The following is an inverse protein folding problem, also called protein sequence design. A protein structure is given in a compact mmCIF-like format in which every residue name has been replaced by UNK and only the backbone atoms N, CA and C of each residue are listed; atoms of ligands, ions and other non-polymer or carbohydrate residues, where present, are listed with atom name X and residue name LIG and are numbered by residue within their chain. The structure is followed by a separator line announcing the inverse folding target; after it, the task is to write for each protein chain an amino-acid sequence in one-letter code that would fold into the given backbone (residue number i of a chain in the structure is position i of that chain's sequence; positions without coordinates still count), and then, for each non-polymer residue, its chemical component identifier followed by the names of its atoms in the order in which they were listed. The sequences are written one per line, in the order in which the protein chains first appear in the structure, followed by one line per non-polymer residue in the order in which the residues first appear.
data_IF_630182915062
#
_entry.id   IF_630182915062
#
_cell.length_a   1.000
_cell.length_b   1.000
_cell.length_c   1.000
_cell.angle_alpha   90.00
_cell.angle_beta   90.00
_cell.angle_gamma   90.00
#
_symmetry.space_group_name_H-M   'P 1'
#
loop_
_entity.id
_entity.type
_entity.pdbx_description
1 polymer ?
#
# COMPACT_ATOMS: atom_id res chain seq x y z
N UNK A 1 18.55 23.90 -13.45
CA UNK A 1 19.63 24.09 -12.35
C UNK A 1 20.05 24.89 -12.74
N UNK A 2 20.52 25.67 -14.23
CA UNK A 2 21.15 26.83 -14.53
C UNK A 2 20.64 28.09 -13.65
N UNK A 3 19.41 28.62 -13.64
CA UNK A 3 18.62 29.26 -12.82
C UNK A 3 19.07 29.46 -11.25
N UNK A 4 18.93 28.32 -10.98
CA UNK A 4 18.92 28.08 -9.39
C UNK A 4 20.46 28.83 -8.85
N UNK A 5 21.66 28.15 -9.51
CA UNK A 5 22.83 28.59 -9.45
C UNK A 5 22.90 29.93 -10.09
N UNK A 6 22.64 30.88 -10.63
CA UNK A 6 22.79 32.18 -10.91
C UNK A 6 22.18 33.43 -9.75
N UNK A 7 20.87 32.63 -9.35
CA UNK A 7 20.14 33.12 -8.12
C UNK A 7 21.08 32.91 -6.89
N UNK A 8 21.98 31.94 -6.50
CA UNK A 8 22.42 31.34 -5.75
C UNK A 8 23.92 32.57 -5.45
N UNK A 9 24.40 32.45 -7.01
CA UNK A 9 25.51 33.88 -7.13
C UNK A 9 25.22 34.94 -6.70
N UNK A 10 24.16 35.37 -7.20
CA UNK A 10 23.42 36.62 -6.70
C UNK A 10 23.16 36.82 -5.12
N UNK A 11 22.63 35.82 -5.02
CA UNK A 11 22.39 36.10 -3.04
C UNK A 11 23.70 36.33 -2.33
N UNK A 12 24.78 35.10 -2.65
CA UNK A 12 26.03 35.39 -1.96
C UNK A 12 26.75 36.32 -2.12
N UNK A 13 26.54 37.16 -3.27
CA UNK A 13 27.40 38.45 -4.05
C UNK A 13 26.57 39.80 -3.23
N UNK A 14 25.23 39.87 -2.70
CA UNK A 14 24.25 40.96 -2.13
C UNK A 14 25.09 40.99 -0.57
N UNK A 15 25.09 39.56 -0.21
CA UNK A 15 25.50 39.31 1.13
C UNK A 15 26.73 39.65 1.40
N UNK A 16 27.50 39.88 0.32
CA UNK A 16 29.03 40.33 0.87
C UNK A 16 29.30 41.59 0.68
N UNK A 17 28.40 42.25 -0.56
CA UNK A 17 28.19 43.65 -0.58
C UNK A 17 27.55 44.50 0.33
N UNK A 18 26.31 43.53 1.42
CA UNK A 18 25.62 44.44 2.51
C UNK A 18 27.12 44.03 3.47
N UNK A 19 27.80 43.11 3.78
CA UNK A 19 28.47 43.16 4.81
C UNK A 19 29.72 44.26 4.43
N UNK A 20 30.25 44.48 2.91
CA UNK A 20 31.49 45.97 2.92
C UNK A 20 30.14 46.96 3.42
N UNK A 21 29.23 47.38 2.75
CA UNK A 21 28.07 48.64 3.14
C UNK A 21 28.37 48.33 4.81
N UNK A 22 27.92 47.71 5.59
CA UNK A 22 28.60 47.83 7.13
C UNK A 22 29.43 48.16 7.43
N UNK A 23 30.40 47.47 6.95
CA UNK A 23 31.77 48.36 7.07
C UNK A 23 31.75 49.33 6.77
N UNK A 24 31.61 50.29 5.81
CA UNK A 24 31.52 51.62 5.72
C UNK A 24 30.30 52.40 6.53
N UNK A 25 30.04 51.58 7.27
CA UNK A 25 29.17 52.77 8.06
C UNK A 25 27.47 53.32 7.62
N UNK A 26 27.79 52.14 6.36
CA UNK A 26 26.09 52.47 5.89
C UNK A 26 25.13 51.10 5.80
N UNK A 27 25.09 51.59 7.60
CA UNK A 27 24.09 50.35 7.83
C UNK A 27 22.76 50.07 7.36
N UNK A 28 21.78 51.50 7.02
CA UNK A 28 20.22 51.19 6.18
C UNK A 28 20.73 51.14 5.17
N UNK A 29 21.49 51.73 4.39
CA UNK A 29 21.82 50.41 3.24
C UNK A 29 21.93 49.21 2.47
N UNK A 30 22.55 48.85 3.53
CA UNK A 30 22.67 47.39 3.49
C UNK A 30 21.75 46.85 4.22
N UNK A 31 20.71 47.05 5.23
CA UNK A 31 20.03 46.44 5.64
C UNK A 31 18.77 47.01 4.31
N UNK A 32 18.54 47.82 3.97
CA UNK A 32 17.86 47.86 2.67
C UNK A 32 17.76 46.91 1.08
N UNK A 33 19.35 46.60 1.09
CA UNK A 33 19.83 45.79 0.16
C UNK A 33 19.33 44.00 0.47
N UNK A 34 19.85 44.29 1.87
CA UNK A 34 19.25 42.21 2.17
C UNK A 34 18.02 42.52 1.92
N UNK A 35 16.99 43.33 2.74
CA UNK A 35 15.60 43.33 2.39
C UNK A 35 15.27 42.70 1.12
N UNK A 36 15.52 43.72 0.05
CA UNK A 36 15.31 43.86 -1.69
C UNK A 36 15.96 42.40 -2.14
N UNK A 37 16.68 41.70 -1.44
CA UNK A 37 17.53 40.46 -2.48
C UNK A 37 16.25 39.77 -1.48
N UNK A 38 16.18 39.10 -0.26
CA UNK A 38 15.02 38.59 0.18
C UNK A 38 13.74 38.56 -0.02
N UNK A 39 13.12 39.85 -0.31
CA UNK A 39 11.88 40.10 -1.06
C UNK A 39 11.70 39.47 -2.74
N UNK A 40 12.78 40.09 -3.35
CA UNK A 40 13.37 39.98 -4.79
C UNK A 40 13.53 37.82 -4.85
N UNK A 41 13.93 37.11 -3.80
CA UNK A 41 13.98 35.93 -3.82
C UNK A 41 13.18 35.31 -3.54
N UNK A 42 12.20 35.82 -2.24
CA UNK A 42 10.52 35.39 -2.86
C UNK A 42 9.20 35.64 -3.68
N UNK A 43 9.90 36.77 -4.23
CA UNK A 43 9.28 37.02 -5.58
C UNK A 43 9.74 35.84 -6.35
N UNK A 44 10.77 35.84 -6.59
CA UNK A 44 11.22 34.96 -7.56
C UNK A 44 10.60 33.45 -7.43
N UNK A 45 11.17 33.08 -6.47
CA UNK A 45 10.39 31.83 -5.93
C UNK A 45 8.74 31.61 -6.32
N UNK A 46 8.00 32.62 -5.64
CA UNK A 46 6.57 32.37 -5.68
C UNK A 46 5.97 32.66 -7.28
N UNK A 47 7.19 33.58 -8.05
CA UNK A 47 6.47 33.06 -9.74
C UNK A 47 6.37 31.90 -10.01
N UNK A 48 8.01 31.60 -9.75
CA UNK A 48 8.61 30.31 -10.67
C UNK A 48 7.70 28.97 -9.37
N UNK A 49 7.00 29.12 -8.93
CA UNK A 49 6.63 27.62 -8.26
C UNK A 49 5.13 28.30 -8.55
N UNK A 50 4.34 29.39 -8.90
CA UNK A 50 2.91 28.87 -8.55
C UNK A 50 2.26 29.70 -9.56
N UNK A 51 2.93 30.23 -10.74
CA UNK A 51 2.29 30.74 -11.77
C UNK A 51 2.55 30.49 -13.11
N UNK A 52 1.73 30.53 -14.35
CA UNK A 52 2.22 29.55 -15.39
C UNK A 52 3.60 30.07 -16.30
N UNK A 53 4.53 31.05 -15.62
CA UNK A 53 5.71 30.90 -16.26
C UNK A 53 7.14 29.62 -15.67
N UNK A 54 6.35 29.57 -14.54
CA UNK A 54 7.33 28.09 -13.73
C UNK A 54 6.64 27.03 -14.19
N UNK A 55 6.57 26.44 -12.85
CA UNK A 55 5.65 25.15 -12.65
C UNK A 55 4.20 25.20 -12.75
N UNK A 56 3.79 26.45 -12.93
CA UNK A 56 2.39 26.38 -12.35
C UNK A 56 1.61 25.38 -11.62
N UNK A 57 2.50 25.25 -9.76
CA UNK A 57 1.90 24.71 -8.97
C UNK A 57 0.23 24.78 -8.72
N UNK A 58 0.19 25.49 -8.97
CA UNK A 58 -1.34 26.08 -8.31
C UNK A 58 -2.48 25.33 -9.20
N UNK A 59 -2.22 24.95 -10.49
CA UNK A 59 -2.78 24.60 -11.26
C UNK A 59 -2.77 22.98 -11.49
N UNK A 60 -2.38 22.38 -10.43
CA UNK A 60 -1.69 20.65 -10.19
C UNK A 60 -3.37 20.63 -9.51
N UNK A 61 -3.40 21.59 -8.87
CA UNK A 61 -4.88 21.35 -7.35
C UNK A 61 -5.83 21.66 -8.23
N UNK A 62 -7.26 20.94 -7.63
CA UNK A 62 -8.41 20.84 -7.91
C UNK A 62 -8.94 22.52 -7.33
N UNK A 63 -9.86 23.19 -8.38
CA UNK A 63 -10.65 24.06 -8.09
C UNK A 63 -11.47 24.41 -6.79
N UNK A 64 -11.58 25.51 -6.01
CA UNK A 64 -12.26 25.94 -5.25
C UNK A 64 -13.50 25.52 -4.69
N UNK A 65 -14.17 24.39 -4.35
CA UNK A 65 -15.44 24.07 -4.12
C UNK A 65 -15.51 22.58 -4.95
N UNK A 66 -14.77 22.30 -5.36
CA UNK A 66 -14.83 20.96 -6.58
C UNK A 66 -13.82 19.89 -5.64
N UNK A 67 -13.00 19.88 -4.66
CA UNK A 67 -12.57 19.01 -3.80
C UNK A 67 -13.40 18.18 -3.38
N UNK A 68 -15.00 17.97 -2.71
CA UNK A 68 -16.10 16.95 -2.07
C UNK A 68 -16.31 16.60 -3.30
N UNK A 69 -16.82 16.76 -4.68
CA UNK A 69 -17.23 16.06 -5.74
C UNK A 69 -16.35 15.04 -6.27
N UNK A 70 -15.05 15.54 -5.96
CA UNK A 70 -13.79 14.94 -6.44
C UNK A 70 -13.82 13.23 -5.22
N UNK A 71 -13.70 13.43 -4.32
CA UNK A 71 -13.61 12.80 -2.93
C UNK A 71 -14.89 11.90 -2.89
N UNK A 72 -16.38 12.50 -2.80
CA UNK A 72 -17.23 11.93 -2.93
C UNK A 72 -17.75 11.69 -4.44
N UNK A 73 -16.87 10.74 -5.32
CA UNK A 73 -17.83 10.78 -6.59
C UNK A 73 -18.81 9.69 -6.27
N UNK A 74 -19.16 9.45 -7.83
CA UNK A 74 -20.41 8.51 -8.16
C UNK A 74 -20.42 7.25 -7.38
N UNK A 75 -18.68 6.68 -7.51
CA UNK A 75 -18.39 5.10 -6.93
C UNK A 75 -18.67 5.26 -5.09
N UNK A 76 -17.80 6.40 -4.54
CA UNK A 76 -18.32 6.19 -3.34
C UNK A 76 -19.74 7.07 -2.96
N UNK A 77 -20.38 7.91 -3.65
CA UNK A 77 -21.53 8.02 -3.57
C UNK A 77 -22.91 6.73 -3.74
N UNK A 78 -22.56 5.50 -4.35
CA UNK A 78 -23.29 4.46 -4.88
C UNK A 78 -22.98 3.42 -3.26
N UNK A 79 -21.44 3.92 -2.85
CA UNK A 79 -21.34 2.80 -1.49
C UNK A 79 -22.61 3.63 -0.63
N UNK A 80 -22.80 4.70 -0.40
CA UNK A 80 -22.88 5.62 0.83
C UNK A 80 -24.40 5.14 0.63
N UNK A 81 -25.29 5.52 -0.39
CA UNK A 81 -26.54 5.24 -0.74
C UNK A 81 -27.05 4.20 -0.06
N UNK A 82 -26.55 2.62 -0.78
CA UNK A 82 -26.91 1.91 -0.93
C UNK A 82 -27.21 0.96 0.46
N UNK A 83 -27.23 2.03 1.47
CA UNK A 83 -27.88 1.35 3.01
C UNK A 83 -27.06 -0.22 3.03
N UNK A 84 -25.77 -0.54 2.72
CA UNK A 84 -25.03 -1.69 2.79
C UNK A 84 -25.51 -2.49 4.44
N UNK A 85 -25.98 -3.55 4.13
CA UNK A 85 -27.06 -4.27 5.51
C UNK A 85 -26.28 -4.90 6.46
N UNK A 86 -25.26 -4.23 6.52
CA UNK A 86 -24.13 -5.59 7.52
C UNK A 86 -23.52 -4.47 8.77
N UNK A 87 -24.61 -4.95 9.69
CA UNK A 87 -23.65 -4.80 10.94
C UNK A 87 -22.20 -5.62 11.49
N UNK A 88 -21.24 -4.69 11.16
CA UNK A 88 -20.36 -5.79 11.63
C UNK A 88 -18.63 -4.81 10.66
N UNK A 89 -17.96 -5.44 10.60
CA UNK A 89 -16.36 -4.90 9.93
C UNK A 89 -16.59 -5.75 8.42
N UNK A 90 -16.27 -4.59 7.16
CA UNK A 90 -16.36 -5.25 6.29
C UNK A 90 -15.60 -3.48 5.34
N UNK A 91 -14.83 -4.73 4.19
CA UNK A 91 -14.21 -3.48 3.39
C UNK A 91 -14.49 -3.38 1.95
N UNK A 92 -14.54 -1.98 1.42
CA UNK A 92 -14.59 -1.48 0.19
C UNK A 92 -13.69 -1.45 -1.34
N UNK A 93 -13.92 -2.66 -2.10
CA UNK A 93 -13.21 -2.27 -3.18
C UNK A 93 -13.53 -1.07 -4.08
N UNK A 94 -12.85 0.09 -4.65
CA UNK A 94 -13.09 1.13 -5.30
C UNK A 94 -11.79 1.16 -6.22
N UNK A 95 -12.29 2.47 -7.37
CA UNK A 95 -11.66 2.53 -8.30
C UNK A 95 -10.36 3.05 -8.26
N UNK A 96 -8.94 2.71 -8.32
CA UNK A 96 -7.71 3.11 -7.88
C UNK A 96 -7.59 4.70 -8.44
N UNK A 97 -8.05 5.36 -8.35
CA UNK A 97 -7.84 6.80 -8.79
C UNK A 97 -7.69 8.02 -7.54
N UNK A 98 -8.22 7.28 -6.08
CA UNK A 98 -8.56 8.47 -5.57
C UNK A 98 -8.07 7.96 -3.82
N UNK A 99 -6.60 7.88 -3.89
CA UNK A 99 -6.24 7.35 -2.92
C UNK A 99 -6.81 8.11 -1.90
N UNK A 100 -7.29 7.69 -0.21
CA UNK A 100 -7.79 8.20 1.14
C UNK A 100 -9.08 8.89 0.36
N UNK A 101 -9.76 8.87 -0.39
CA UNK A 101 -11.26 8.94 -0.39
C UNK A 101 -12.42 8.17 0.50
N UNK A 102 -11.75 7.23 1.11
CA UNK A 102 -11.97 6.33 2.56
C UNK A 102 -12.45 7.24 3.28
N UNK A 103 -11.19 8.05 4.25
CA UNK A 103 -11.23 8.86 5.18
C UNK A 103 -12.07 9.81 4.82
N UNK A 104 -12.68 10.40 3.87
CA UNK A 104 -13.23 11.29 3.80
C UNK A 104 -14.97 10.83 3.59
N UNK A 105 -15.22 9.54 3.43
CA UNK A 105 -16.66 9.11 3.30
C UNK A 105 -16.55 8.06 4.37
N UNK A 106 -15.25 8.00 5.34
CA UNK A 106 -15.45 7.07 6.44
C UNK A 106 -16.26 5.61 6.33
N UNK A 107 -15.53 5.01 4.81
CA UNK A 107 -15.62 3.82 4.68
C UNK A 107 -13.66 2.85 4.74
N UNK A 108 -14.05 1.86 4.99
CA UNK A 108 -13.06 1.10 4.89
C UNK A 108 -12.79 0.66 3.49
N UNK A 109 -11.52 1.10 2.64
CA UNK A 109 -10.90 0.61 1.64
C UNK A 109 -9.22 -0.23 1.86
N UNK A 110 -9.32 -0.79 0.56
CA UNK A 110 -7.95 -1.33 0.23
C UNK A 110 -6.80 -0.89 0.05
N UNK A 111 -7.30 0.35 -0.34
CA UNK A 111 -6.36 1.20 -1.27
C UNK A 111 -5.95 2.53 0.28
N UNK A 112 -4.61 2.64 0.11
CA UNK A 112 -4.29 4.50 0.81
C UNK A 112 -2.93 4.24 0.59
N UNK A 113 -2.96 6.22 0.79
CA UNK A 113 -1.81 7.08 0.51
C UNK A 113 -0.92 7.63 1.78
N UNK A 114 -0.20 7.03 2.25
CA UNK A 114 0.94 7.22 3.79
C UNK A 114 1.90 7.47 3.52
N UNK A 115 2.56 8.33 3.75
CA UNK A 115 4.10 8.51 4.36
C UNK A 115 5.20 7.78 4.38
N UNK A 116 4.24 6.87 5.47
CA UNK A 116 4.90 6.06 6.74
C UNK A 116 4.11 4.46 6.52
N UNK A 117 4.27 3.22 5.95
CA UNK A 117 4.16 2.26 5.75
C UNK A 117 4.67 0.78 6.70
N UNK A 118 4.03 -0.14 7.24
CA UNK A 118 5.13 -1.20 7.68
C UNK A 118 5.68 -1.81 6.01
N UNK A 119 7.01 -2.38 6.80
CA UNK A 119 8.02 -2.56 6.01
C UNK A 119 6.86 -3.96 5.49
N UNK A 120 6.47 -4.91 6.32
CA UNK A 120 6.19 -5.86 5.43
C UNK A 120 4.32 -6.02 4.61
N UNK A 121 4.01 -4.56 4.63
CA UNK A 121 2.68 -4.32 3.65
C UNK A 121 3.76 -4.19 2.31
N UNK A 122 4.60 -3.88 2.20
CA UNK A 122 5.62 -3.80 1.37
C UNK A 122 6.31 -5.36 0.44
N UNK A 123 6.01 -6.03 1.68
CA UNK A 123 7.03 -7.39 1.53
C UNK A 123 6.08 -8.55 0.84
N UNK A 124 4.67 -7.94 1.45
CA UNK A 124 3.29 -8.81 1.08
C UNK A 124 3.21 -8.51 -0.55
N UNK A 125 3.11 -6.98 -0.69
CA UNK A 125 2.78 -6.74 -2.29
C UNK A 125 4.12 -7.51 -3.28
N UNK A 126 5.21 -7.41 -2.70
CA UNK A 126 6.38 -7.85 -3.62
C UNK A 126 6.44 -9.22 -3.80
N UNK A 127 5.58 -9.92 -2.75
CA UNK A 127 5.74 -11.64 -2.76
C UNK A 127 4.73 -11.87 -3.54
N UNK A 128 3.47 -11.25 -3.74
CA UNK A 128 2.39 -11.41 -4.73
C UNK A 128 2.73 -10.79 -6.22
N UNK A 129 3.65 -10.24 -6.59
CA UNK A 129 3.88 -9.81 -7.99
C UNK A 129 2.82 -8.54 -8.44
N UNK A 130 2.65 -8.07 -7.68
CA UNK A 130 1.32 -7.04 -7.69
C UNK A 130 1.77 -5.81 -9.14
N UNK A 131 1.51 -6.14 -9.81
CA UNK A 131 1.87 -4.97 -11.01
C UNK A 131 1.27 -3.70 -10.98
N UNK A 132 0.79 -3.25 -10.21
CA UNK A 132 0.51 -1.27 -9.83
C UNK A 132 1.45 -1.36 -8.98
N UNK A 133 2.35 -2.01 -8.30
CA UNK A 133 3.35 -1.76 -7.12
C UNK A 133 4.50 -1.07 -7.56
N UNK A 134 4.64 0.20 -8.08
CA UNK A 134 5.57 0.78 -8.23
C UNK A 134 6.19 1.95 -6.94
N UNK A 135 5.48 2.41 -5.62
CA UNK A 135 5.78 3.39 -4.85
C UNK A 135 5.85 2.38 -3.30
N UNK A 136 6.67 2.49 -2.71
CA UNK A 136 6.61 2.06 -1.81
C UNK A 136 5.53 2.80 -0.34
N UNK A 137 5.11 3.44 -0.24
CA UNK A 137 4.21 4.60 0.06
C UNK A 137 2.68 4.47 -0.60
N UNK A 138 2.07 3.63 -1.84
CA UNK A 138 0.78 3.62 -2.47
C UNK A 138 0.41 2.59 -1.98
N UNK A 139 -0.55 1.81 -1.72
CA UNK A 139 -1.10 0.76 -1.99
C UNK A 139 -2.04 0.93 -2.74
N UNK A 140 -2.41 0.90 -3.89
CA UNK A 140 -3.41 0.56 -5.13
C UNK A 140 -4.74 -0.23 -5.41
N UNK A 141 -4.86 -0.98 -4.22
CA UNK A 141 -5.80 -2.03 -3.87
C UNK A 141 -5.14 -3.53 -4.07
N UNK A 142 -6.38 -4.26 -4.41
CA UNK A 142 -6.04 -5.69 -4.44
C UNK A 142 -5.94 -6.17 -6.01
N UNK A 143 -5.99 -5.48 -6.84
CA UNK A 143 -5.85 -5.92 -8.35
C UNK A 143 -7.02 -6.72 -9.13
N UNK A 144 -8.14 -6.88 -8.47
CA UNK A 144 -8.96 -7.02 -8.41
C UNK A 144 -8.71 -9.38 -8.03
N UNK A 145 -7.76 -9.33 -7.20
CA UNK A 145 -7.42 -10.60 -7.07
C UNK A 145 -8.68 -11.48 -5.61
N UNK A 146 -9.39 -12.19 -6.21
CA UNK A 146 -10.53 -13.01 -5.35
C UNK A 146 -9.62 -13.17 -4.01
N UNK A 147 -8.80 -14.11 -3.85
CA UNK A 147 -7.99 -14.85 -2.33
C UNK A 147 -7.96 -13.38 -1.50
N UNK A 148 -7.04 -12.31 -1.77
CA UNK A 148 -7.07 -10.91 -1.35
C UNK A 148 -8.57 -10.43 -0.95
N UNK A 149 -9.43 -10.31 -1.85
CA UNK A 149 -10.15 -9.71 -1.67
C UNK A 149 -11.14 -10.71 -0.58
N UNK A 150 -11.28 -11.99 -0.51
CA UNK A 150 -11.85 -12.50 0.54
C UNK A 150 -11.26 -12.57 1.86
N UNK A 151 -9.60 -12.85 2.24
CA UNK A 151 -9.11 -12.52 2.86
C UNK A 151 -8.95 -11.09 3.78
N UNK A 152 -9.66 -10.06 2.57
CA UNK A 152 -9.68 -8.66 3.24
C UNK A 152 -10.61 -8.00 3.87
N UNK A 153 -11.89 -9.15 3.88
CA UNK A 153 -12.61 -8.62 3.95
C UNK A 153 -14.13 -7.69 2.72
N UNK A 154 -13.37 -7.50 1.83
CA UNK A 154 -13.62 -6.88 0.76
C UNK A 154 -15.23 -7.65 0.29
N UNK A 155 -15.77 -6.91 1.06
CA UNK A 155 -17.49 -7.51 0.35
C UNK A 155 -18.34 -6.23 -0.73
N UNK A 156 -17.64 -5.67 -1.02
CA UNK A 156 -18.08 -4.64 -1.58
C UNK A 156 -17.32 -4.29 -2.54
N UNK A 157 -17.77 -4.71 -4.05
CA UNK A 157 -16.82 -3.42 -5.02
C UNK A 157 -17.58 -3.05 -5.56
N UNK A 158 -17.26 -1.71 -5.56
CA UNK A 158 -17.90 -0.13 -6.76
C UNK A 158 -17.62 0.13 -7.27
N UNK A 159 -18.38 0.43 -8.41
CA UNK A 159 -17.55 1.64 -9.68
C UNK A 159 -18.56 2.29 -9.94
N UNK A 160 -18.11 2.92 -11.67
CA UNK A 160 -19.28 3.83 -12.24
C UNK A 160 -20.86 3.19 -12.34
N UNK A 161 -20.87 2.26 -12.48
CA UNK A 161 -22.00 1.14 -12.68
C UNK A 161 -22.42 0.61 -11.79
N UNK A 162 -21.89 0.20 -10.76
CA UNK A 162 -23.13 0.06 -9.23
C UNK A 162 -22.00 -0.91 -8.19
N UNK A 163 -22.92 -1.47 -7.66
CA UNK A 163 -21.98 -2.05 -6.60
C UNK A 163 -22.01 -3.82 -7.03
N UNK A 164 -21.32 -4.63 -6.92
CA UNK A 164 -21.01 -5.99 -6.85
C UNK A 164 -20.56 -6.34 -5.36
N UNK A 165 -21.12 -7.52 -5.14
CA UNK A 165 -21.26 -8.43 -3.39
C UNK A 165 -19.99 -9.35 -4.02
N UNK A 166 -19.07 -9.90 -2.71
CA UNK A 166 -18.39 -10.85 -2.78
C UNK A 166 -18.99 -11.66 -1.23
N UNK A 167 -19.37 -12.61 -1.77
CA UNK A 167 -20.27 -13.81 -0.86
C UNK A 167 -18.93 -14.51 0.23
N UNK A 168 -17.96 -14.65 -0.67
CA UNK A 168 -16.77 -15.16 -0.30
C UNK A 168 -15.53 -14.16 1.00
N UNK A 169 -16.27 -13.04 1.03
CA UNK A 169 -15.50 -11.97 1.85
C UNK A 169 -15.55 -12.35 3.25
N UNK A 170 -13.77 -12.94 3.96
CA UNK A 170 -14.09 -13.55 5.26
C UNK A 170 -14.53 -12.60 6.11
N UNK A 171 -14.90 -12.77 7.31
CA UNK A 171 -14.54 -11.81 8.81
C UNK A 171 -13.85 -11.15 8.79
N UNK A 172 -13.26 -10.28 9.90
CA UNK A 172 -11.95 -9.41 10.10
C UNK A 172 -11.13 -10.55 10.89
N UNK A 173 -11.99 -11.05 11.08
CA UNK A 173 -10.71 -12.33 12.21
C UNK A 173 -10.79 -14.18 11.90
N UNK A 174 -10.05 -14.55 11.19
CA UNK A 174 -10.31 -16.12 10.99
C UNK A 174 -9.51 -16.88 11.07
N UNK A 175 -9.26 -18.33 11.33
CA UNK A 175 -8.66 -18.94 11.91
C UNK A 175 -7.38 -20.04 11.25
N UNK A 176 -6.69 -20.50 11.12
CA UNK A 176 -5.77 -21.54 10.96
C UNK A 176 -4.96 -22.48 12.08
N UNK A 177 -4.88 -23.61 11.24
CA UNK A 177 -4.76 -24.82 11.81
C UNK A 177 -3.37 -25.43 11.24
N UNK A 178 -3.01 -24.74 10.28
CA UNK A 178 -1.47 -25.29 9.51
C UNK A 178 -0.74 -23.56 9.52
N UNK A 179 0.67 -23.86 9.70
CA UNK A 179 1.64 -22.60 9.45
C UNK A 179 2.73 -23.19 8.15
N UNK A 180 2.99 -21.78 8.05
CA UNK A 180 4.18 -21.58 6.86
C UNK A 180 5.23 -20.86 7.52
N UNK A 181 6.57 -21.75 7.34
CA UNK A 181 7.58 -21.09 7.70
C UNK A 181 8.15 -19.27 6.86
N UNK A 182 8.18 -18.27 7.32
CA UNK A 182 8.51 -16.96 6.62
C UNK A 182 9.79 -17.86 5.42
N UNK A 183 10.79 -18.70 5.63
CA UNK A 183 11.48 -18.62 4.50
C UNK A 183 11.06 -19.45 3.60
N UNK A 184 10.48 -20.85 3.87
CA UNK A 184 9.78 -21.59 2.59
C UNK A 184 8.66 -20.93 1.29
N UNK A 185 8.32 -19.84 2.72
CA UNK A 185 7.14 -18.77 1.85
C UNK A 185 8.19 -18.28 1.07
N UNK A 186 9.02 -17.53 1.31
CA UNK A 186 9.99 -16.25 0.39
C UNK A 186 10.56 -17.03 -0.67
N UNK A 187 10.46 -18.47 -0.64
CA UNK A 187 11.19 -19.34 -1.75
C UNK A 187 9.94 -19.75 -3.00
N UNK A 188 8.83 -19.77 -2.86
CA UNK A 188 7.85 -19.87 -3.69
C UNK A 188 7.42 -18.97 -4.81
N UNK A 189 6.85 -19.35 -5.78
CA UNK A 189 6.25 -18.20 -6.62
C UNK A 189 5.40 -17.25 -5.95
N UNK A 190 4.89 -16.08 -6.99
CA UNK A 190 3.94 -15.25 -6.60
C UNK A 190 2.40 -15.89 -6.41
N UNK A 191 1.95 -16.46 -7.13
CA UNK A 191 0.24 -17.17 -7.37
C UNK A 191 0.98 -18.54 -6.17
N UNK A 192 1.90 -19.30 -5.90
CA UNK A 192 2.01 -19.98 -4.67
C UNK A 192 1.79 -19.26 -3.65
N UNK A 193 2.61 -18.64 -3.57
CA UNK A 193 2.40 -17.53 -2.29
C UNK A 193 1.21 -16.70 -2.14
N UNK A 194 0.20 -16.08 -2.82
CA UNK A 194 -0.86 -16.28 -3.21
C UNK A 194 -1.89 -17.01 -2.37
N UNK A 195 -1.64 -18.58 -2.94
CA UNK A 195 -2.48 -19.60 -2.48
C UNK A 195 -2.02 -19.60 -1.21
N UNK A 196 -0.97 -19.75 -0.75
CA UNK A 196 -0.15 -20.02 0.89
C UNK A 196 -1.14 -19.41 1.45
N UNK A 197 -1.08 -17.83 1.37
CA UNK A 197 -1.91 -16.91 2.46
C UNK A 197 -3.17 -17.78 2.90
N UNK A 198 -3.82 -18.25 1.40
CA UNK A 198 -5.22 -18.65 2.45
C UNK A 198 -5.25 -20.10 2.98
N UNK A 199 -4.47 -20.94 2.98
CA UNK A 199 -4.17 -21.88 3.48
C UNK A 199 -3.30 -22.21 4.64
N UNK A 200 -2.26 -21.23 4.79
CA UNK A 200 -1.64 -21.10 6.14
C UNK A 200 -1.64 -20.10 6.85
N UNK A 201 -1.18 -19.87 7.62
CA UNK A 201 -0.45 -18.60 8.52
C UNK A 201 0.72 -18.70 8.56
N UNK A 202 1.55 -17.64 7.58
CA UNK A 202 2.96 -17.86 7.19
C UNK A 202 3.42 -16.79 8.55
N UNK A 203 4.44 -17.63 9.32
CA UNK A 203 4.84 -17.11 10.45
C UNK A 203 6.89 -16.60 10.05
N UNK A 204 7.12 -15.60 10.74
CA UNK A 204 8.35 -15.13 11.11
C UNK A 204 9.41 -15.65 12.14
N UNK A 205 10.23 -15.75 12.76
CA UNK A 205 10.94 -16.51 13.11
C UNK A 205 10.89 -15.85 14.56
N UNK A 206 10.27 -14.42 15.14
CA UNK A 206 9.99 -13.72 16.28
C UNK A 206 8.28 -14.54 16.41
N UNK A 207 7.71 -14.66 15.22
CA UNK A 207 6.04 -15.82 15.45
C UNK A 207 6.47 -16.75 16.46
N UNK A 208 7.56 -17.40 15.41
CA UNK A 208 7.42 -19.00 15.98
C UNK A 208 8.15 -19.03 17.52
N UNK A 209 9.25 -18.40 17.27
CA UNK A 209 9.84 -18.18 19.31
C UNK A 209 8.28 -17.72 20.29
N UNK A 210 7.64 -16.75 19.56
CA UNK A 210 6.21 -16.55 20.98
C UNK A 210 5.84 -18.37 20.86
N UNK A 211 5.26 -18.85 19.52
CA UNK A 211 4.41 -20.02 20.19
C UNK A 211 5.56 -20.86 20.39
N UNK A 212 6.33 -21.46 20.52
CA UNK A 212 7.78 -22.13 21.11
C UNK A 212 7.86 -21.92 22.57
N UNK A 213 7.84 -20.61 23.07
CA UNK A 213 7.60 -20.58 24.56
C UNK A 213 6.19 -20.56 24.92
N UNK A 214 5.08 -20.97 23.92
CA UNK A 214 4.10 -20.99 24.49
C UNK A 214 3.68 -22.58 24.59
N UNK A 215 5.06 -22.94 23.95
CA UNK A 215 4.48 -24.72 24.02
C UNK A 215 3.43 -25.43 22.57
N UNK A 216 3.37 -24.51 22.09
CA UNK A 216 2.31 -24.80 21.39
C UNK A 216 3.02 -25.31 19.66
N UNK A 217 2.55 -26.43 19.07
CA UNK A 217 2.88 -27.17 17.81
C UNK A 217 2.04 -27.12 16.60
N UNK A 218 2.24 -26.98 15.37
CA UNK A 218 1.11 -26.74 14.60
C UNK A 218 1.47 -27.75 13.45
N UNK A 219 1.02 -28.44 12.24
CA UNK A 219 1.07 -28.68 11.02
C UNK A 219 1.72 -27.95 9.81
N UNK A 220 2.98 -28.05 9.42
CA UNK A 220 4.10 -27.63 8.78
C UNK A 220 3.94 -27.78 7.32
N UNK A 221 3.43 -26.65 6.48
CA UNK A 221 3.41 -26.53 5.30
C UNK A 221 4.83 -26.30 4.82
N UNK A 222 5.02 -26.31 3.60
CA UNK A 222 6.26 -26.04 2.79
C UNK A 222 5.99 -25.27 1.63
N UNK A 223 4.56 -26.21 0.84
CA UNK A 223 4.15 -25.25 -0.46
C UNK A 223 2.46 -25.40 0.13
N UNK A 224 1.58 -24.84 -0.79
CA UNK A 224 0.70 -24.49 -1.70
C UNK A 224 0.11 -25.94 -1.37
N UNK A 225 -1.27 -26.72 -1.14
CA UNK A 225 -1.73 -28.05 -1.48
C UNK A 225 -1.50 -28.22 -3.32
N UNK A 226 -1.76 -29.66 -3.52
CA UNK A 226 -1.32 -30.24 -4.83
C UNK A 226 -2.51 -29.54 -5.50
N UNK A 227 -2.46 -29.22 -6.95
CA UNK A 227 -3.58 -28.90 -7.56
C UNK A 227 -3.80 -26.98 -7.63
N UNK A 228 -3.32 -26.39 -6.62
CA UNK A 228 -3.79 -25.13 -6.00
C UNK A 228 -3.34 -24.00 -7.22
N UNK A 229 -1.92 -24.05 -7.66
CA UNK A 229 -1.67 -23.58 -8.74
C UNK A 229 -1.57 -24.60 -9.86
N UNK A 230 -2.50 -23.84 -11.07
CA UNK A 230 -2.29 -24.98 -11.98
C UNK A 230 -1.61 -24.13 -12.97
N UNK A 231 -0.89 -24.99 -14.46
CA UNK A 231 -0.44 -24.55 -15.39
C UNK A 231 -1.45 -24.10 -16.62
N UNK A 232 -1.15 -23.25 -18.18
CA UNK A 232 -1.90 -22.91 -18.83
C UNK A 232 -0.73 -22.70 -19.87
N UNK A 233 -1.44 -22.56 -21.35
CA UNK A 233 -0.95 -22.85 -22.38
C UNK A 233 -1.11 -21.15 -22.98
N UNK A 234 -0.33 -20.71 -23.36
CA UNK A 234 -0.10 -19.08 -24.13
C UNK A 234 0.10 -19.23 -25.79
N UNK A 235 -0.97 -19.18 -26.43
CA UNK A 235 -0.10 -18.31 -27.61
C UNK A 235 -0.46 -16.90 -28.50
N UNK A 236 0.46 -16.43 -28.95
CA UNK A 236 0.75 -15.39 -29.54
C UNK A 236 -0.39 -15.72 -30.49
N UNK A 237 -1.37 -14.57 -30.93
CA UNK A 237 -2.40 -14.47 -31.96
C UNK A 237 -2.02 -13.53 -32.88
N UNK A 238 -1.71 -12.33 -33.13
CA UNK A 238 -1.53 -11.95 -33.47
C UNK A 238 -0.51 -10.31 -32.68
N UNK A 239 0.00 -9.72 -33.64
CA UNK A 239 0.97 -8.48 -33.87
C UNK A 239 0.48 -7.36 -34.73
N UNK A 240 0.42 -6.11 -33.68
CA UNK A 240 0.11 -5.11 -34.24
C UNK A 240 1.23 -3.91 -33.80
N UNK A 241 2.11 -3.50 -34.47
CA UNK A 241 3.31 -3.01 -34.36
C UNK A 241 4.10 -3.12 -32.80
N UNK A 242 4.43 -4.32 -32.57
CA UNK A 242 4.39 -4.85 -32.02
C UNK A 242 5.49 -6.47 -32.15
N UNK A 243 6.08 -6.82 -31.36
CA UNK A 243 7.09 -7.64 -31.40
C UNK A 243 7.67 -8.28 -30.21
N UNK A 244 7.63 -9.71 -29.93
CA UNK A 244 8.50 -10.79 -29.08
C UNK A 244 9.28 -11.50 -29.59
N UNK A 245 10.88 -11.58 -29.16
CA UNK A 245 11.82 -12.21 -29.76
C UNK A 245 12.59 -12.38 -28.47
N UNK A 246 13.67 -13.48 -28.38
CA UNK A 246 14.77 -13.17 -28.00
C UNK A 246 14.90 -12.51 -26.42
N UNK A 247 13.74 -12.68 -25.40
CA UNK A 247 13.82 -12.22 -24.34
C UNK A 247 13.34 -10.15 -24.00
N UNK A 248 13.41 -9.83 -25.46
CA UNK A 248 13.24 -8.34 -26.05
C UNK A 248 11.83 -7.99 -26.35
N UNK A 249 10.82 -7.59 -25.83
CA UNK A 249 9.45 -6.90 -26.26
C UNK A 249 9.65 -5.48 -26.85
N UNK A 250 9.40 -5.47 -27.83
CA UNK A 250 9.27 -4.42 -28.62
C UNK A 250 7.96 -3.62 -29.08
N UNK A 251 7.43 -2.52 -28.79
CA UNK A 251 5.95 -2.07 -29.71
C UNK A 251 6.38 -0.79 -29.79
N UNK A 252 6.03 -0.27 -30.85
CA UNK A 252 5.34 1.41 -30.96
C UNK A 252 4.35 1.74 -30.48
N UNK A 253 3.86 3.31 -30.31
CA UNK A 253 2.98 3.76 -29.87
C UNK A 253 1.66 3.45 -30.13
N UNK A 254 0.52 3.00 -29.30
CA UNK A 254 -0.89 2.52 -29.94
C UNK A 254 -0.47 1.10 -29.94
N UNK A 255 0.90 0.56 -30.34
CA UNK A 255 0.51 -0.98 -30.87
C UNK A 255 0.10 -2.07 -29.82
N UNK A 256 0.05 -3.18 -30.31
CA UNK A 256 -0.49 -4.29 -29.38
C UNK A 256 -0.66 -5.26 -29.77
N UNK A 257 -0.30 -6.62 -28.55
CA UNK A 257 0.27 -8.08 -29.12
C UNK A 257 -0.90 -8.70 -28.65
N UNK A 258 -1.67 -9.56 -29.28
CA UNK A 258 -2.91 -10.31 -28.60
C UNK A 258 -2.40 -11.57 -28.78
N UNK A 259 -2.98 -12.28 -27.12
CA UNK A 259 -2.67 -13.68 -26.63
C UNK A 259 -3.99 -13.82 -26.54
N UNK A 260 -3.94 -15.39 -26.66
CA UNK A 260 -5.20 -16.42 -26.65
C UNK A 260 -4.30 -17.11 -25.27
N UNK A 261 -5.57 -17.58 -24.64
CA UNK A 261 -5.00 -18.49 -23.14
C UNK A 261 -5.82 -19.76 -22.89
N UNK A 262 -5.33 -20.97 -22.22
CA UNK A 262 -6.62 -21.55 -21.86
C UNK A 262 -5.32 -22.44 -20.77
N UNK A 263 -5.95 -22.31 -19.05
CA UNK A 263 -5.67 -23.42 -17.86
C UNK A 263 -5.99 -24.51 -18.10
N UNK A 264 -5.32 -25.00 -17.17
CA UNK A 264 -6.30 -26.62 -17.80
C UNK A 264 -7.26 -27.06 -16.73
N UNK A 265 -7.94 -26.10 -15.40
CA UNK A 265 -9.35 -25.95 -15.16
C UNK A 265 -9.69 -24.22 -14.85
N UNK A 266 -10.99 -24.58 -14.87
CA UNK A 266 -11.66 -22.65 -14.27
C UNK A 266 -10.92 -22.35 -12.98
N UNK A 267 -10.08 -21.40 -13.39
CA UNK A 267 -9.31 -20.46 -12.15
C UNK A 267 -9.22 -18.98 -11.90
N UNK A 268 -8.90 -17.94 -11.22
CA UNK A 268 -8.33 -17.03 -11.26
C UNK A 268 -7.21 -17.07 -12.31
N UNK A 269 -7.68 -16.59 -13.13
CA UNK A 269 -6.14 -16.45 -14.20
C UNK A 269 -4.92 -15.81 -14.47
N UNK A 270 -3.88 -15.42 -14.45
CA UNK A 270 -3.30 -14.38 -14.88
C UNK A 270 -2.35 -15.01 -15.70
N UNK A 271 -1.67 -13.73 -16.41
CA UNK A 271 -0.24 -13.66 -17.17
C UNK A 271 0.22 -12.66 -16.36
N UNK A 272 1.58 -13.83 -16.59
CA UNK A 272 2.70 -13.60 -15.63
C UNK A 272 4.19 -13.49 -16.34
N UNK A 273 4.63 -12.61 -15.93
CA UNK A 273 5.56 -11.51 -16.84
C UNK A 273 6.81 -11.74 -15.76
N UNK A 274 7.52 -12.24 -16.27
CA UNK A 274 9.01 -12.75 -15.98
C UNK A 274 9.95 -11.92 -16.23
N UNK A 275 10.50 -11.06 -15.43
CA UNK A 275 12.11 -9.93 -16.08
C UNK A 275 11.37 -9.11 -17.15
N UNK A 276 10.16 -8.50 -16.57
CA UNK A 276 9.80 -7.17 -17.39
C UNK A 276 9.93 -5.64 -16.82
N UNK A 277 11.33 -5.05 -17.76
CA UNK A 277 12.55 -4.41 -17.22
C UNK A 277 12.24 -2.69 -18.42
N UNK A 278 11.54 -1.71 -18.23
CA UNK A 278 11.84 -0.95 -18.77
C UNK A 278 13.31 0.07 -19.63
N UNK A 279 14.14 -0.70 -18.44
CA UNK A 279 15.93 -0.42 -18.41
C UNK A 279 15.61 1.35 -18.59
N UNK A 280 14.57 1.90 -17.98
CA UNK A 280 14.49 3.68 -18.35
C UNK A 280 15.69 4.18 -16.58
N UNK A 281 16.47 4.88 -17.30
CA UNK A 281 16.92 5.72 -16.44
C UNK A 281 16.56 6.75 -15.16
N UNK A 282 15.39 7.13 -15.66
CA UNK A 282 14.64 8.16 -15.13
C UNK A 282 13.04 8.04 -15.02
N UNK A 283 12.70 8.37 -13.85
CA UNK A 283 10.87 7.92 -13.36
C UNK A 283 10.53 8.78 -14.33
N UNK A 284 9.91 8.27 -15.58
CA UNK A 284 9.61 9.04 -16.49
C UNK A 284 7.81 7.79 -16.54
N UNK A 285 6.62 8.65 -16.08
CA UNK A 285 5.36 8.18 -17.05
C UNK A 285 5.51 7.21 -18.24
N UNK A 286 5.79 5.89 -17.79
CA UNK A 286 5.52 5.16 -19.00
C UNK A 286 4.83 4.19 -18.72
N UNK A 287 4.03 3.47 -19.32
CA UNK A 287 3.16 2.05 -19.22
C UNK A 287 2.83 1.29 -19.66
N UNK A 288 3.14 -0.16 -19.38
CA UNK A 288 2.73 -0.76 -20.40
C UNK A 288 0.95 -1.32 -19.92
N UNK A 289 0.24 -1.69 -20.48
CA UNK A 289 -0.92 -2.42 -20.27
C UNK A 289 -1.61 -3.80 -20.74
N UNK A 290 -1.95 -4.43 -19.81
CA UNK A 290 -2.43 -5.89 -20.15
C UNK A 290 -4.20 -5.29 -20.62
N UNK A 291 -4.99 -5.73 -21.58
CA UNK A 291 -6.24 -5.90 -20.85
C UNK A 291 -6.96 -6.89 -22.00
N UNK A 292 -8.15 -7.28 -20.91
CA UNK A 292 -9.29 -8.31 -21.32
C UNK A 292 -9.94 -7.95 -21.68
N UNK A 293 -11.32 -8.77 -21.97
CA UNK A 293 -12.98 -7.98 -22.09
C UNK A 293 -13.30 -7.93 -20.61
N UNK A 294 -13.08 -8.04 -19.47
CA UNK A 294 -13.19 -7.65 -17.42
C UNK A 294 -12.02 -6.62 -16.92
N UNK A 295 -10.76 -6.42 -17.63
CA UNK A 295 -9.96 -6.04 -16.56
C UNK A 295 -8.95 -5.17 -17.60
N UNK A 296 -8.83 -4.05 -17.27
CA UNK A 296 -7.67 -3.46 -17.59
C UNK A 296 -6.58 -2.79 -16.62
N UNK A 297 -5.25 -3.57 -16.80
CA UNK A 297 -4.19 -3.21 -15.84
C UNK A 297 -2.86 -2.66 -16.33
N UNK A 298 -2.97 -1.74 -15.51
CA UNK A 298 -1.76 -0.70 -16.39
C UNK A 298 -0.12 -1.40 -15.31
N UNK A 299 0.29 -1.72 -16.03
CA UNK A 299 1.79 -1.62 -15.13
C UNK A 299 2.95 -0.47 -15.20
N UNK A 300 3.06 0.26 -14.56
CA UNK A 300 3.44 1.35 -14.34
C UNK A 300 5.22 1.01 -14.62
N UNK A 301 5.83 2.12 -15.55
CA UNK A 301 7.36 1.33 -15.69
C UNK A 301 7.98 2.06 -14.50
N UNK A 302 9.11 1.22 -14.28
CA UNK A 302 9.90 2.14 -13.21
C UNK A 302 11.24 2.73 -13.85
N UNK A 303 12.17 3.56 -12.75
CA UNK A 303 13.57 3.53 -13.34
C UNK A 303 14.39 2.00 -12.71
N UNK A 304 15.37 1.58 -13.88
CA UNK A 304 15.94 0.39 -13.04
C UNK A 304 16.33 0.15 -11.28
N UNK A 305 17.25 1.18 -11.10
CA UNK A 305 17.57 1.42 -9.96
C UNK A 305 16.59 0.99 -8.58
N UNK A 306 15.03 1.23 -8.93
CA UNK A 306 14.01 1.63 -8.49
C UNK A 306 13.03 -0.27 -8.73
N UNK A 307 13.19 -0.61 -9.53
CA UNK A 307 12.78 -1.99 -10.68
C UNK A 307 13.48 -3.25 -9.47
N UNK A 308 14.88 -3.09 -9.15
CA UNK A 308 15.72 -3.85 -8.70
C UNK A 308 15.06 -3.76 -6.85
N UNK A 309 14.97 -2.40 -6.64
CA UNK A 309 14.91 -2.32 -4.86
C UNK A 309 13.29 -3.15 -4.70
N UNK A 310 12.69 -2.85 -5.86
CA UNK A 310 11.25 -3.52 -5.38
C UNK A 310 10.90 -4.70 -5.88
N UNK A 311 12.36 -5.48 -5.98
CA UNK A 311 12.29 -6.59 -6.74
C UNK A 311 11.18 -7.51 -7.90
N UNK A 312 10.78 -6.55 -8.76
CA UNK A 312 10.26 -6.83 -9.90
C UNK A 312 10.11 -8.12 -11.01
N UNK A 313 10.99 -9.08 -10.45
CA UNK A 313 11.51 -9.99 -11.06
C UNK A 313 10.41 -10.64 -11.84
N UNK A 314 9.01 -10.51 -10.99
CA UNK A 314 7.81 -11.36 -11.56
C UNK A 314 6.63 -10.55 -11.19
N UNK A 315 5.62 -10.50 -12.33
CA UNK A 315 4.44 -9.21 -12.53
C UNK A 315 3.55 -10.17 -12.82
N UNK A 316 2.41 -10.90 -11.87
CA UNK A 316 1.23 -11.27 -12.18
C UNK A 316 0.16 -10.91 -12.13
N UNK A 317 -0.28 -10.64 -13.72
CA UNK A 317 -1.50 -9.47 -14.47
C UNK A 317 -2.77 -10.16 -13.78
N UNK A 318 -3.80 -9.84 -13.05
CA UNK A 318 -4.52 -10.98 -12.95
C UNK A 318 -5.80 -10.41 -14.06
N UNK A 319 -6.29 -11.97 -15.14
CA UNK A 319 -6.97 -12.08 -16.18
C UNK A 319 -8.67 -12.18 -15.58
N UNK A 320 -8.86 -12.28 -14.34
CA UNK A 320 -10.20 -13.20 -13.50
C UNK A 320 -10.24 -14.24 -14.05
N UNK A 321 -11.32 -14.59 -13.00
CA UNK A 321 -12.03 -16.24 -13.15
C UNK A 321 -12.63 -16.65 -14.08
N UNK A 322 -11.55 -17.38 -14.80
CA UNK A 322 -11.81 -18.06 -16.35
C UNK A 322 -10.97 -19.08 -16.44
N UNK A 323 -11.64 -20.30 -17.25
CA UNK A 323 -10.69 -21.18 -17.80
C UNK A 323 -9.89 -20.85 -19.04
N UNK A 324 -10.52 -20.24 -20.14
CA UNK A 324 -9.63 -19.42 -21.46
C UNK A 324 -10.16 -17.80 -21.92
N UNK A 325 -9.51 -17.24 -22.64
CA UNK A 325 -9.92 -16.23 -23.15
C UNK A 325 -9.03 -15.74 -23.70
N UNK A 326 -9.16 -14.09 -23.98
CA UNK A 326 -8.03 -13.37 -24.78
C UNK A 326 -7.32 -12.10 -24.26
N UNK A 327 -6.39 -11.71 -24.05
CA UNK A 327 -5.56 -10.50 -23.79
C UNK A 327 -4.67 -10.05 -24.75
N UNK A 328 -4.76 -8.95 -24.63
CA UNK A 328 -3.74 -8.24 -25.20
C UNK A 328 -2.62 -7.09 -24.13
N UNK A 329 -0.99 -7.22 -24.24
CA UNK A 329 -0.28 -6.08 -24.60
C UNK A 329 -0.43 -4.81 -25.09
N UNK A 330 -0.72 -4.01 -24.68
CA UNK A 330 -0.69 -2.35 -25.16
C UNK A 330 -0.25 -1.73 -25.00
N UNK A 331 1.10 -0.53 -25.98
CA UNK A 331 2.14 0.10 -25.53
C UNK A 331 1.38 1.92 -26.13
N UNK A 332 1.76 2.31 -24.77
CA UNK A 332 1.67 3.58 -24.43
C UNK A 332 2.48 4.66 -25.27
N UNK A 333 3.29 4.56 -25.61
CA UNK A 333 4.82 4.96 -25.93
C UNK A 333 5.31 3.28 -26.78
N UNK A 334 6.46 4.10 -27.74
CA UNK A 334 6.88 3.78 -28.35
C UNK A 334 8.33 3.50 -27.59
N UNK A 335 8.21 1.76 -27.23
CA UNK A 335 10.14 1.22 -26.60
C UNK A 335 10.33 0.13 -26.63
N UNK A 336 11.62 -0.46 -26.48
CA UNK A 336 11.76 -1.37 -26.19
C UNK A 336 11.72 -2.31 -24.95
N UNK A 337 11.79 -2.98 -24.75
CA UNK A 337 11.75 -3.51 -22.72
C UNK A 337 12.28 -4.94 -22.52
N UNK A 338 12.90 -5.02 -21.72
CA UNK A 338 13.05 -6.80 -21.52
C UNK A 338 12.11 -7.55 -20.89
N UNK A 339 11.68 -8.52 -21.42
CA UNK A 339 10.67 -9.46 -20.94
C UNK A 339 11.13 -11.03 -21.43
N UNK A 340 11.96 -11.87 -20.41
CA UNK A 340 12.72 -12.81 -20.55
C UNK A 340 11.22 -13.95 -20.85
N UNK A 341 10.08 -14.06 -20.34
CA UNK A 341 8.97 -15.40 -20.02
C UNK A 341 7.47 -14.64 -20.26
N UNK A 342 6.90 -14.85 -21.37
CA UNK A 342 5.37 -14.75 -21.19
C UNK A 342 4.49 -16.08 -20.48
N UNK A 343 4.09 -16.02 -19.70
CA UNK A 343 3.28 -17.46 -19.26
C UNK A 343 1.90 -17.23 -18.73
N UNK A 344 1.30 -18.11 -18.62
CA UNK A 344 -0.20 -18.71 -18.14
C UNK A 344 -0.30 -19.36 -17.09
N UNK A 345 -0.55 -18.67 -16.01
CA UNK A 345 -0.79 -19.97 -14.72
C UNK A 345 -2.28 -19.36 -14.20
N UNK A 346 -3.08 -20.32 -13.56
CA UNK A 346 -4.49 -20.56 -12.42
C UNK A 346 -4.12 -20.72 -11.32
N UNK A 347 -4.84 -19.52 -10.48
CA UNK A 347 -4.94 -20.65 -9.12
C UNK A 347 -6.56 -20.85 -9.07
N UNK A 348 -6.47 -22.76 -9.01
CA UNK A 348 -7.97 -23.07 -9.00
C UNK A 348 -8.89 -22.51 -8.22
N UNK A 349 -10.40 -22.25 -9.19
CA UNK A 349 -11.45 -22.03 -8.28
C UNK A 349 -11.90 -22.82 -7.36
N UNK A 350 -11.63 -23.73 -7.52
CA UNK A 350 -12.29 -25.24 -6.53
C UNK A 350 -11.48 -24.76 -5.06
N UNK A 351 -10.02 -24.85 -5.27
CA UNK A 351 -9.19 -24.62 -4.25
C UNK A 351 -9.64 -23.22 -3.35
N UNK A 352 -9.64 -22.11 -4.08
CA UNK A 352 -10.23 -20.80 -3.49
C UNK A 352 -11.42 -21.06 -2.99
N UNK A 353 -12.60 -21.70 -3.46
CA UNK A 353 -14.02 -21.79 -2.86
C UNK A 353 -13.80 -22.89 -1.22
N UNK A 354 -12.70 -23.88 -1.73
CA UNK A 354 -12.60 -24.76 -0.26
C UNK A 354 -11.98 -24.26 0.68
N UNK A 355 -11.02 -23.93 0.54
CA UNK A 355 -9.79 -23.19 1.55
C UNK A 355 -10.59 -21.65 2.25
N UNK A 356 -11.61 -20.69 1.41
CA UNK A 356 -12.52 -20.00 1.60
C UNK A 356 -13.72 -20.66 2.51
N UNK A 357 -14.12 -21.24 2.50
CA UNK A 357 -15.05 -22.26 3.19
C UNK A 357 -14.24 -22.80 4.86
N UNK A 358 -13.39 -23.22 4.37
CA UNK A 358 -12.76 -23.81 5.59
C UNK A 358 -11.94 -22.39 6.90
N UNK A 359 -11.57 -21.33 5.88
CA UNK A 359 -11.23 -20.38 7.01
C UNK A 359 -12.70 -19.41 7.80
N UNK A 360 -13.85 -19.97 6.89
CA UNK A 360 -14.99 -18.82 7.64
C UNK A 360 -15.68 -19.80 8.52
N UNK A 361 -15.55 -21.15 8.78
CA UNK A 361 -15.91 -22.53 9.65
C UNK A 361 -15.64 -21.53 10.82
N UNK A 362 -14.85 -21.28 11.52
CA UNK A 362 -14.16 -20.73 12.40
C UNK A 362 -13.42 -19.38 12.69
N UNK A 363 -14.35 -18.40 12.56
CA UNK A 363 -14.20 -17.07 12.64
C UNK A 363 -14.77 -16.10 13.36
N UNK A 364 -14.56 -14.55 13.35
CA UNK A 364 -14.82 -13.96 14.28
C UNK A 364 -16.18 -13.82 14.03
N UNK A 365 -16.90 -13.62 15.05
CA UNK A 365 -18.51 -13.11 14.72
C UNK A 365 -18.81 -11.71 15.59
N UNK A 366 -20.08 -10.97 15.79
CA UNK A 366 -20.26 -10.06 16.28
C UNK A 366 -19.77 -8.85 16.63
N UNK A 367 -18.56 -8.85 15.43
CA UNK A 367 -17.32 -7.45 15.53
C UNK A 367 -18.30 -6.29 15.25
N UNK A 368 -17.59 -5.77 16.61
CA UNK A 368 -17.69 -4.16 16.77
C UNK A 368 -16.18 -3.21 16.43
N UNK A 369 -16.72 -2.43 15.25
CA UNK A 369 -15.21 -1.54 15.08
C UNK A 369 -16.07 -0.15 16.21
N UNK A 370 -14.95 0.50 16.52
CA UNK A 370 -14.53 2.16 16.64
C UNK A 370 -13.21 2.75 16.47
N UNK A 371 -13.02 3.81 16.07
CA UNK A 371 -12.06 4.62 15.53
C UNK A 371 -10.27 4.01 15.82
N UNK A 372 -10.58 3.48 16.93
CA UNK A 372 -8.96 2.81 17.45
C UNK A 372 -9.45 1.33 17.92
N UNK A 373 -10.25 0.59 18.16
CA UNK A 373 -10.71 -0.57 18.26
C UNK A 373 -11.41 -1.54 17.45
N UNK A 374 -11.13 -2.56 17.54
CA UNK A 374 -11.70 -3.69 16.96
C UNK A 374 -12.23 -4.81 18.16
N UNK A 375 -13.06 -4.91 18.42
CA UNK A 375 -13.88 -6.40 19.33
C UNK A 375 -14.78 -7.14 18.85
N UNK A 376 -14.80 -8.75 18.72
CA UNK A 376 -15.16 -9.54 18.54
C UNK A 376 -15.55 -11.21 19.11
N UNK A 377 -16.56 -11.80 19.14
CA UNK A 377 -16.69 -13.25 19.42
C UNK A 377 -16.18 -14.46 18.79
N UNK A 378 -15.46 -15.49 19.46
CA UNK A 378 -14.93 -16.39 18.28
C UNK A 378 -14.94 -17.98 18.98
N UNK A 379 -15.22 -19.00 18.57
CA UNK A 379 -15.27 -20.34 18.81
C UNK A 379 -14.13 -21.10 17.77
N UNK A 380 -13.19 -21.71 18.58
CA UNK A 380 -12.69 -22.41 18.05
C UNK A 380 -12.56 -23.68 18.64
N UNK A 381 -12.50 -24.81 17.73
CA UNK A 381 -12.48 -26.40 18.06
C UNK A 381 -11.62 -27.39 18.21
N UNK A 382 -10.46 -26.20 18.67
CA UNK A 382 -8.90 -27.14 18.81
C UNK A 382 -8.32 -25.53 19.51
N UNK A 383 -7.03 -25.45 18.94
CA UNK A 383 -6.25 -24.62 19.25
C UNK A 383 -5.70 -24.21 17.73
N UNK A 384 -5.85 -23.01 17.69
CA UNK A 384 -5.53 -22.24 16.17
C UNK A 384 -5.06 -21.05 16.48
N UNK A 385 -4.59 -20.98 15.21
CA UNK A 385 -3.79 -19.27 14.74
C UNK A 385 -4.77 -18.44 14.46
N UNK A 386 -5.44 -17.30 15.37
CA UNK A 386 -6.31 -16.32 15.26
C UNK A 386 -5.61 -15.11 13.85
N UNK A 387 -6.03 -15.15 12.81
CA UNK A 387 -5.58 -14.02 11.45
C UNK A 387 -6.16 -12.84 11.87
N UNK A 388 -6.39 -11.94 12.22
CA UNK A 388 -6.75 -10.46 12.05
C UNK A 388 -6.79 -9.84 11.00
N UNK A 389 -7.37 -9.49 9.92
CA UNK A 389 -7.26 -9.14 8.99
C UNK A 389 -6.86 -7.33 8.79
N UNK A 390 -6.27 -6.80 9.40
CA UNK A 390 -5.47 -5.41 10.48
C UNK A 390 -3.87 -5.82 10.41
N UNK A 391 -3.18 -4.74 9.68
CA UNK A 391 -1.66 -4.91 9.27
C UNK A 391 -0.96 -4.77 10.67
N UNK A 392 0.06 -5.94 10.91
CA UNK A 392 0.50 -5.78 12.35
C UNK A 392 1.57 -4.53 12.73
N UNK A 393 1.37 -4.20 14.03
CA UNK A 393 2.20 -2.97 14.40
C UNK A 393 2.13 -3.22 15.89
N UNK A 394 3.37 -2.64 16.31
CA UNK A 394 3.27 -2.44 17.86
C UNK A 394 2.19 -1.59 18.36
N UNK A 395 1.60 -0.97 17.79
CA UNK A 395 0.86 -0.15 18.41
C UNK A 395 -0.50 -0.78 18.99
N UNK A 396 -1.01 -1.95 17.87
CA UNK A 396 -1.91 -2.56 18.80
C UNK A 396 -1.74 -4.05 19.78
N UNK A 397 -2.58 -3.16 21.04
CA UNK A 397 -2.61 -4.22 22.03
C UNK A 397 -3.84 -5.06 22.44
N UNK A 398 -3.39 -6.06 22.18
CA UNK A 398 -4.95 -7.43 21.98
C UNK A 398 -5.30 -8.12 23.09
N UNK A 399 -5.83 -8.29 23.73
CA UNK A 399 -6.63 -8.90 24.98
C UNK A 399 -7.70 -9.96 24.28
N UNK A 400 -7.18 -11.60 25.26
CA UNK A 400 -8.43 -12.80 24.43
C UNK A 400 -9.09 -12.78 26.02
N UNK A 401 -9.91 -12.65 26.47
CA UNK A 401 -11.14 -12.71 27.46
C UNK A 401 -10.26 -12.04 28.29
N UNK A 402 -10.27 -10.86 28.60
CA UNK A 402 -9.73 -9.58 29.06
C UNK A 402 -8.35 -9.97 29.42
N UNK A 403 -7.54 -10.39 29.07
CA UNK A 403 -5.94 -11.24 29.51
C UNK A 403 -4.85 -10.43 28.34
N UNK A 404 -4.15 -9.59 28.70
CA UNK A 404 -3.27 -9.57 27.34
C UNK A 404 -2.49 -10.37 27.03
N UNK A 405 -2.67 -10.30 25.31
CA UNK A 405 -2.35 -11.44 24.38
C UNK A 405 -0.68 -11.17 23.83
N UNK A 406 -0.21 -12.30 23.78
CA UNK A 406 1.31 -11.77 22.41
C UNK A 406 0.38 -11.76 21.41
N UNK A 407 1.19 -10.21 20.21
CA UNK A 407 0.27 -10.99 19.04
C UNK A 407 1.87 -11.12 18.13
N UNK A 408 1.75 -10.95 16.73
CA UNK A 408 3.09 -11.40 16.03
C UNK A 408 2.31 -10.96 14.24
N UNK A 409 3.25 -11.03 13.22
CA UNK A 409 3.08 -10.65 12.06
C UNK A 409 2.71 -11.86 11.93
N UNK A 410 1.53 -12.09 11.00
CA UNK A 410 0.91 -13.51 10.42
C UNK A 410 0.05 -13.11 8.81
N UNK A 411 1.06 -13.81 8.21
CA UNK A 411 0.41 -13.72 6.66
C UNK A 411 1.02 -12.81 6.20
N UNK A 412 2.60 -12.75 6.56
CA UNK A 412 3.71 -11.53 5.83
C UNK A 412 3.28 -10.02 6.75
N UNK A 413 1.89 -9.32 6.93
CA UNK A 413 2.02 -8.43 7.07
C UNK A 413 0.57 -8.31 8.48
N UNK A 414 -0.40 -9.15 7.96
CA UNK A 414 -1.28 -9.11 9.30
C UNK A 414 -0.95 -9.65 10.60
N UNK A 415 -2.32 -9.43 11.84
CA UNK A 415 -1.72 -9.89 12.90
C UNK A 415 -2.14 -11.01 13.20
N UNK A 416 -1.64 -11.78 13.89
CA UNK A 416 -1.93 -13.38 14.06
C UNK A 416 -1.90 -13.22 15.92
N UNK A 417 -3.11 -13.74 16.63
CA UNK A 417 -2.75 -14.16 17.68
C UNK A 417 -3.04 -15.36 17.54
N UNK A 418 -2.46 -16.75 18.58
CA UNK A 418 -2.84 -18.01 19.19
C UNK A 418 -4.25 -17.82 20.06
N UNK A 419 -4.82 -18.96 19.84
CA UNK A 419 -6.21 -18.59 20.26
C UNK A 419 -6.06 -20.64 21.02
N UNK A 420 -6.63 -21.16 22.10
CA UNK A 420 -7.03 -21.49 22.89
C UNK A 420 -7.98 -22.67 22.16
N UNK A 421 -8.68 -23.73 22.69
CA UNK A 421 -9.55 -24.43 22.47
C UNK A 421 -10.43 -24.06 23.33
N UNK A 422 -11.75 -23.10 22.87
CA UNK A 422 -12.54 -22.77 23.41
C UNK A 422 -13.71 -21.62 22.84
N UNK A 423 -14.77 -21.07 23.52
CA UNK A 423 -15.34 -19.68 22.97
C UNK A 423 -14.23 -18.78 23.82
N UNK A 424 -13.90 -17.79 23.04
CA UNK A 424 -13.19 -15.89 23.14
C UNK A 424 -14.17 -14.98 22.78
N UNK A 425 -13.51 -14.08 23.64
CA UNK A 425 -13.45 -12.24 23.71
C UNK A 425 -12.25 -11.83 23.51
N UNK A 426 -11.99 -11.66 21.62
CA UNK A 426 -11.34 -11.04 21.55
C UNK A 426 -11.15 -9.18 21.16
N UNK A 427 -10.39 -8.61 21.79
CA UNK A 427 -10.40 -7.60 22.01
C UNK A 427 -9.05 -6.58 21.55
N UNK A 428 -9.02 -5.79 20.43
CA UNK A 428 -7.76 -5.09 20.02
C UNK A 428 -7.59 -3.49 20.05
N UNK A 429 -7.14 -2.86 20.77
CA UNK A 429 -6.96 -0.98 20.52
C UNK A 429 -5.50 -0.50 20.41
N UNK A 430 -5.61 0.49 19.42
CA UNK A 430 -4.48 1.16 18.66
C UNK A 430 -4.22 1.65 19.78
N UNK A 431 -2.62 2.19 19.83
CA UNK A 431 -2.08 3.56 20.24
C UNK A 431 -0.86 4.01 19.51
N UNK A 432 -1.14 4.90 18.79
CA UNK A 432 0.63 5.22 18.28
C UNK A 432 1.59 4.75 18.67
N UNK A 433 2.84 4.08 18.26
CA UNK A 433 3.55 3.99 19.06
C UNK A 433 4.25 4.69 19.39
N UNK A 434 5.26 5.42 20.71
CA UNK A 434 5.72 6.29 20.95
C UNK A 434 5.11 7.78 21.17
N UNK A 435 3.79 7.73 21.13
CA UNK A 435 3.11 9.12 21.48
C UNK A 435 3.26 9.39 22.55
N UNK A 436 2.47 8.08 23.78
CA UNK A 436 3.27 8.55 25.20
C UNK A 436 4.78 9.22 25.29
N UNK A 437 5.55 8.68 25.06
CA UNK A 437 6.98 9.08 25.50
C UNK A 437 7.15 10.55 25.21
N UNK A 438 6.52 10.69 23.55
CA UNK A 438 6.77 11.84 22.91
C UNK A 438 5.93 13.01 23.60
N UNK A 439 4.60 12.64 23.87
CA UNK A 439 4.03 13.24 24.56
C UNK A 439 4.52 14.01 25.87
N UNK A 440 5.32 12.98 26.91
CA UNK A 440 5.74 13.23 28.02
C UNK A 440 6.87 14.34 28.22
N UNK A 441 7.73 14.24 27.00
CA UNK A 441 9.19 14.78 26.66
C UNK A 441 8.89 15.98 25.81
N UNK A 442 7.54 16.05 25.41
CA UNK A 442 7.22 17.63 25.06
C UNK A 442 6.10 18.29 25.97
N UNK A 443 5.90 17.63 27.06
CA UNK A 443 5.41 18.59 28.48
C UNK A 443 6.35 19.17 29.01
N UNK A 444 7.40 18.15 29.28
CA UNK A 444 8.67 18.15 30.09
C UNK A 444 9.67 19.90 29.48
N UNK A 445 10.07 19.48 27.87
CA UNK A 445 10.29 20.63 27.68
C UNK A 445 9.34 21.88 27.64
N UNK A 446 8.08 22.13 27.27
CA UNK A 446 7.40 23.16 27.74
C UNK A 446 7.74 23.59 29.06
N UNK A 447 7.49 22.93 30.38
CA UNK A 447 7.83 23.27 31.55
C UNK A 447 9.39 23.83 31.71
N UNK A 448 10.14 23.12 31.35
CA UNK A 448 11.81 23.90 31.11
C UNK A 448 11.68 24.69 30.93
N UNK A 449 10.74 25.53 29.29
CA UNK A 449 11.24 26.83 28.61
C UNK A 449 10.66 27.52 29.93
N UNK A 450 8.88 27.45 30.08
CA UNK A 450 9.02 27.97 31.05
C UNK A 450 9.61 28.45 32.05
N UNK A 451 10.17 27.17 32.47
CA UNK A 451 10.41 27.65 34.13
C UNK A 451 12.06 28.56 33.66
N UNK A 452 12.58 28.66 32.51
CA UNK A 452 13.53 29.31 31.65
C UNK A 452 13.39 30.89 31.67
N UNK A 453 12.13 31.41 31.35
CA UNK A 453 11.52 32.65 31.36
C UNK A 453 11.34 33.28 32.27
N UNK A 454 10.40 32.83 33.24
CA UNK A 454 10.49 33.04 34.80
C UNK A 454 11.39 33.49 35.55
N UNK A 455 12.44 32.30 35.54
CA UNK A 455 13.89 33.03 36.11
C UNK A 455 14.63 34.16 35.44
N UNK A 456 14.72 34.57 34.09
CA UNK A 456 15.33 35.45 33.40
C UNK A 456 14.44 36.64 33.78
N UNK A 457 13.02 36.70 33.60
CA UNK A 457 12.32 37.88 34.16
C UNK A 457 12.50 38.22 35.99
N UNK A 458 12.66 37.08 36.77
CA UNK A 458 13.11 37.52 37.91
C UNK A 458 14.54 38.15 37.83
N UNK A 459 15.59 37.94 37.40
CA UNK A 459 16.78 38.21 37.27
C UNK A 459 16.68 39.74 36.38
N UNK A 460 16.24 39.98 35.64
CA UNK A 460 15.73 41.64 34.86
C UNK A 460 14.81 42.03 36.07
N UNK A 461 13.96 41.67 36.68
CA UNK A 461 13.62 42.64 37.81
C UNK A 461 14.09 42.50 39.01
N UNK A 462 15.25 41.75 39.56
CA UNK A 462 16.18 42.25 40.19
C UNK A 462 17.27 43.36 40.16
N UNK A 463 17.61 43.30 38.82
CA UNK A 463 18.70 44.21 37.93
C UNK A 463 18.31 45.53 37.54
N UNK A 464 16.98 45.36 37.48
CA UNK A 464 15.72 46.62 37.89
C UNK A 464 15.62 46.94 39.01
N UNK A 465 15.51 46.73 39.52
CA UNK A 465 15.97 47.18 41.34
C UNK A 465 17.22 47.87 42.34
N UNK A 466 17.95 47.28 41.14
CA UNK A 466 19.35 47.51 41.79
C UNK A 466 19.93 48.79 41.33
N UNK A 467 19.88 49.37 39.97
CA UNK A 467 19.81 50.67 39.19
C UNK A 467 18.72 51.56 39.84
#
# INVERSE_FOLDING_TARGET
MRYAIAALAVTVLTFALGAILERKQRKRLAGCLVSFVVFAGVCCNLITFFTPVGYSYAARFTKRGVSESVLLNRAVKNVQNAKLAEDGFYRVELPSSLYNCSLAAKINTTEFYYSVIPKSMKDLYVSLGMAKYERPNVMEGLENRQILKNMLCVRYQADKKGITVNEDALPVGYTYDKIMSREDYDRLTPLECQAALLEYAVLDDDAEKILEKQGKTFERGKSPSDGAVIGGNLKITGEDRASWKDGTLKGKKQGRMKLKFQTEEKSETYLVLKDLSSRLKVRKKHMLSVQSKKARQEIPMCAVSNEKKMKRDVIAVNLGIRQAGTCSLHFHKSHTYKLKEMEIYGISESFIKEQTKKRRKESMTDVKQSTNCIKGRISVSEDKILQLAVPYSRGWHIFVDGKKAKSFASSVAYTGIFLEKGEHTVEMHYISPWIIPGTVLSVAAWIWMALSFAVKKRRISVDKRIK
#
